data_IF_562695572510
#
_entry.id   IF_562695572510
#
_cell.length_a   1.000
_cell.length_b   1.000
_cell.length_c   1.000
_cell.angle_alpha   90.00
_cell.angle_beta   90.00
_cell.angle_gamma   90.00
#
_symmetry.space_group_name_H-M   'P 1'
#
loop_
_entity.id
_entity.type
_entity.pdbx_description
1 polymer ?
#
# COMPACT_ATOMS: atom_id res chain seq x y z
N UNK A 1 67.05 8.31 27.54
CA UNK A 1 66.63 9.15 26.09
C UNK A 1 65.44 8.35 25.12
N UNK A 2 64.36 8.75 25.68
CA UNK A 2 63.72 9.18 24.69
C UNK A 2 63.12 8.40 23.92
N UNK A 3 62.09 8.10 23.61
CA UNK A 3 60.16 8.42 23.38
C UNK A 3 59.58 7.65 23.07
N UNK A 4 58.41 7.44 23.47
CA UNK A 4 56.92 6.75 23.22
C UNK A 4 56.36 7.31 22.21
N UNK A 5 56.07 6.44 21.10
CA UNK A 5 55.24 6.82 19.87
C UNK A 5 53.73 6.32 20.08
N UNK A 6 52.42 6.81 20.73
CA UNK A 6 51.90 6.40 20.87
C UNK A 6 50.75 6.53 19.30
N UNK A 7 50.59 5.86 18.61
CA UNK A 7 50.08 6.25 17.28
C UNK A 7 48.44 5.63 17.55
N UNK A 8 47.49 6.87 18.41
CA UNK A 8 46.58 6.48 18.49
C UNK A 8 45.60 6.64 16.85
N UNK A 9 44.92 5.54 16.70
CA UNK A 9 44.30 5.40 15.57
C UNK A 9 42.42 6.39 15.75
N UNK A 10 42.64 7.68 15.51
CA UNK A 10 41.49 8.23 15.10
C UNK A 10 41.08 7.77 13.94
N UNK A 11 39.56 6.91 14.39
CA UNK A 11 38.48 6.33 13.35
C UNK A 11 37.97 7.84 13.26
N UNK A 12 38.27 8.64 11.68
CA UNK A 12 37.44 9.25 11.39
C UNK A 12 35.92 8.58 10.95
N UNK A 13 35.08 8.18 11.49
CA UNK A 13 33.88 7.97 11.39
C UNK A 13 33.15 9.49 10.28
N UNK A 14 33.52 9.67 9.26
CA UNK A 14 32.82 10.32 8.41
C UNK A 14 30.98 9.88 8.74
N UNK A 15 30.57 11.20 10.01
CA UNK A 15 29.54 11.30 9.69
C UNK A 15 28.90 12.19 8.46
N UNK A 16 28.76 11.15 7.38
CA UNK A 16 28.08 12.08 6.32
C UNK A 16 26.78 12.10 6.96
N UNK A 17 27.05 13.62 6.58
CA UNK A 17 25.27 14.34 6.44
C UNK A 17 24.34 13.54 5.34
N UNK A 18 24.07 12.35 5.39
CA UNK A 18 23.32 11.74 4.63
C UNK A 18 21.63 12.64 5.28
N UNK A 19 20.92 12.90 4.57
CA UNK A 19 19.69 14.11 4.91
C UNK A 19 19.12 12.70 5.45
N UNK A 20 18.78 12.53 6.56
CA UNK A 20 17.76 11.78 7.19
C UNK A 20 16.96 11.41 6.91
N UNK A 21 16.31 9.83 6.60
CA UNK A 21 15.59 9.24 5.91
C UNK A 21 14.19 9.29 6.61
N UNK A 22 12.67 9.43 6.22
CA UNK A 22 11.72 9.60 6.62
C UNK A 22 11.67 8.12 7.29
N UNK A 23 12.09 7.30 6.81
CA UNK A 23 12.08 5.66 7.62
C UNK A 23 12.97 5.32 7.57
N UNK A 24 12.97 3.98 8.24
CA UNK A 24 13.73 2.60 7.64
C UNK A 24 13.39 1.72 8.28
N UNK A 25 13.11 0.80 7.04
CA UNK A 25 11.91 -0.80 7.44
C UNK A 25 13.02 -2.19 7.45
N UNK A 26 13.67 -2.64 8.33
CA UNK A 26 14.19 -3.45 8.46
C UNK A 26 15.61 -2.96 7.97
N UNK A 27 16.22 -1.71 8.03
CA UNK A 27 17.62 -1.73 7.39
C UNK A 27 17.40 -0.94 6.24
N UNK A 28 16.37 -1.16 5.26
CA UNK A 28 15.76 -0.55 3.76
C UNK A 28 15.22 1.17 4.46
N UNK A 29 15.99 2.05 3.65
CA UNK A 29 15.41 3.47 3.93
C UNK A 29 14.33 3.64 2.78
N UNK A 30 13.25 4.63 3.73
CA UNK A 30 12.19 5.31 2.73
C UNK A 30 12.66 6.71 2.40
N UNK A 31 13.51 7.59 2.11
CA UNK A 31 13.94 8.46 1.63
C UNK A 31 12.67 9.41 1.26
N UNK A 32 13.58 11.00 1.97
CA UNK A 32 12.58 11.93 2.11
C UNK A 32 11.60 12.44 0.67
N UNK A 33 12.20 12.11 -0.32
CA UNK A 33 11.71 12.37 -1.41
C UNK A 33 10.84 11.27 -2.14
N UNK A 34 11.20 9.80 -1.93
CA UNK A 34 10.30 9.22 -2.15
C UNK A 34 8.76 9.26 -1.13
N UNK A 35 8.66 9.73 -0.15
CA UNK A 35 7.79 10.03 0.76
C UNK A 35 6.98 11.28 -0.11
N UNK A 36 7.66 12.77 -0.28
CA UNK A 36 6.98 13.80 -1.02
C UNK A 36 6.22 12.92 -1.81
N UNK A 37 6.99 12.34 -2.99
CA UNK A 37 6.62 11.91 -4.24
C UNK A 37 5.01 10.83 -4.30
N UNK A 38 5.28 10.03 -3.93
CA UNK A 38 3.85 9.01 -2.99
C UNK A 38 2.98 10.11 -2.00
N UNK A 39 3.09 10.71 -1.80
CA UNK A 39 2.00 11.92 -0.87
C UNK A 39 1.48 12.57 -2.30
N UNK A 40 2.01 13.20 -3.25
CA UNK A 40 1.34 13.72 -4.03
C UNK A 40 0.40 12.46 -5.08
N UNK A 41 0.76 11.39 -5.09
CA UNK A 41 0.13 10.19 -5.69
C UNK A 41 -1.18 9.57 -4.48
N UNK A 42 -1.20 9.92 -2.88
CA UNK A 42 -2.06 9.39 -2.32
C UNK A 42 -3.11 10.69 -2.42
N UNK A 43 -2.46 11.87 -2.31
CA UNK A 43 -3.69 12.59 -2.28
C UNK A 43 -4.19 12.97 -4.00
N UNK A 44 -3.46 12.90 -4.69
CA UNK A 44 -4.16 12.99 -6.33
C UNK A 44 -5.28 11.89 -6.63
N UNK A 45 -4.72 10.74 -5.62
CA UNK A 45 -5.61 9.52 -5.50
C UNK A 45 -7.15 9.62 -4.92
N UNK A 46 -7.40 10.42 -4.05
CA UNK A 46 -8.43 11.34 -3.31
C UNK A 46 -8.95 12.13 -3.86
N UNK A 47 -8.45 12.23 -4.64
CA UNK A 47 -8.70 13.86 -5.75
C UNK A 47 -8.48 14.99 -5.05
N UNK A 48 -7.71 15.32 -4.46
CA UNK A 48 -7.25 16.39 -3.74
C UNK A 48 -5.15 17.13 -4.20
N UNK A 49 -5.38 18.00 -4.44
CA UNK A 49 -4.24 18.59 -4.69
C UNK A 49 -3.92 18.99 -3.47
N UNK A 50 -2.40 19.07 -3.76
CA UNK A 50 -1.58 19.31 -1.99
C UNK A 50 -1.45 20.75 -1.65
N UNK A 51 -1.78 21.94 -2.59
CA UNK A 51 -2.05 22.92 -2.86
C UNK A 51 -2.98 23.85 -1.76
N UNK A 52 -4.14 23.01 -2.24
CA UNK A 52 -5.63 23.15 -1.32
C UNK A 52 -5.33 23.13 0.33
N UNK A 53 -4.16 22.16 0.89
CA UNK A 53 -4.08 22.22 1.92
C UNK A 53 -3.09 22.83 2.87
N UNK A 54 -4.31 23.96 3.50
CA UNK A 54 -3.74 25.01 4.21
C UNK A 54 -3.45 25.30 5.53
N UNK A 55 -4.23 23.84 6.27
CA UNK A 55 -3.83 23.70 7.27
C UNK A 55 -2.70 22.86 7.65
N UNK A 56 -1.69 23.04 8.58
CA UNK A 56 -0.59 22.62 8.36
C UNK A 56 -0.68 21.38 9.81
N UNK A 57 -1.62 21.25 10.61
CA UNK A 57 -2.08 20.05 11.10
C UNK A 57 -2.57 18.96 9.98
N UNK A 58 -3.47 18.99 9.37
CA UNK A 58 -3.91 18.06 8.58
C UNK A 58 -3.05 17.84 7.64
N UNK A 59 -2.04 18.85 6.84
CA UNK A 59 -1.15 18.33 6.12
C UNK A 59 -0.03 17.47 6.69
N UNK A 60 0.12 17.52 8.32
CA UNK A 60 1.14 16.59 8.37
C UNK A 60 0.38 15.35 8.43
N UNK A 61 -0.97 14.77 9.42
CA UNK A 61 -1.71 13.84 9.29
C UNK A 61 -1.57 13.46 8.18
N UNK A 62 -2.11 14.06 6.87
CA UNK A 62 -1.93 12.93 6.11
C UNK A 62 -0.85 12.43 4.60
N UNK A 63 0.55 13.45 5.54
CA UNK A 63 1.84 12.98 5.14
C UNK A 63 2.03 11.54 6.41
N UNK A 64 1.58 11.53 7.38
CA UNK A 64 2.68 10.71 8.05
C UNK A 64 1.16 8.99 7.92
N UNK A 65 0.14 9.56 7.09
CA UNK A 65 -0.97 8.35 7.12
C UNK A 65 -0.22 7.87 5.38
N UNK A 66 0.85 8.90 4.21
CA UNK A 66 1.42 8.46 3.26
C UNK A 66 2.56 8.13 3.96
N UNK A 67 3.14 8.28 4.73
CA UNK A 67 4.14 7.45 5.42
C UNK A 67 3.98 6.03 5.71
N UNK A 68 3.11 6.16 6.27
CA UNK A 68 2.27 4.51 7.37
C UNK A 68 2.24 3.80 5.56
N UNK A 69 1.97 4.07 4.77
CA UNK A 69 1.11 2.93 3.56
C UNK A 69 2.79 2.84 3.42
N UNK A 70 3.59 3.70 2.59
CA UNK A 70 4.49 3.01 2.28
C UNK A 70 5.22 2.26 3.12
N UNK A 71 5.53 2.61 4.42
CA UNK A 71 5.80 1.37 4.98
C UNK A 71 5.26 0.40 5.47
N UNK A 72 3.71 -0.01 5.47
CA UNK A 72 2.89 -1.13 4.88
C UNK A 72 3.99 -1.74 3.31
N UNK A 73 3.48 -0.94 2.05
CA UNK A 73 4.06 -1.30 1.08
C UNK A 73 5.67 -2.08 1.17
N UNK A 74 6.65 -1.09 1.66
CA UNK A 74 8.27 -2.16 1.62
C UNK A 74 7.62 -3.22 2.45
N UNK A 75 7.01 -3.24 3.72
CA UNK A 75 7.26 -4.51 4.51
C UNK A 75 6.40 -5.82 3.32
N UNK A 76 5.10 -5.10 2.39
CA UNK A 76 4.80 -6.19 1.72
C UNK A 76 5.86 -6.79 0.21
N UNK A 77 6.65 -5.72 0.32
CA UNK A 77 7.81 -6.14 -0.80
C UNK A 77 8.69 -6.96 -0.21
N UNK A 78 8.93 -6.55 0.86
CA UNK A 78 10.09 -7.83 1.77
C UNK A 78 9.73 -9.22 1.86
N UNK A 79 8.19 -9.50 2.14
CA UNK A 79 7.62 -10.56 2.46
C UNK A 79 7.35 -11.23 1.02
N UNK A 80 7.03 -10.41 0.14
CA UNK A 80 6.85 -10.96 -1.17
C UNK A 80 8.40 -11.74 -1.81
N UNK A 81 9.12 -11.08 -1.21
CA UNK A 81 10.59 -11.68 -1.93
C UNK A 81 11.32 -12.51 -1.01
N UNK A 82 10.50 -12.66 0.26
CA UNK A 82 10.96 -13.46 1.55
C UNK A 82 10.41 -14.67 0.99
N UNK A 83 8.86 -14.88 -0.15
CA UNK A 83 8.20 -15.88 -0.44
C UNK A 83 8.68 -16.48 -1.62
N UNK A 84 9.95 -15.63 -2.12
CA UNK A 84 9.84 -15.99 -3.84
C UNK A 84 9.45 -15.79 -4.68
N UNK A 85 8.08 -14.33 -4.67
CA UNK A 85 6.99 -13.73 -5.29
C UNK A 85 7.51 -13.09 -6.60
N UNK A 86 8.10 -13.43 -7.82
CA UNK A 86 8.30 -12.77 -8.42
C UNK A 86 7.55 -12.69 -9.48
N UNK A 87 7.54 -11.02 -10.21
CA UNK A 87 6.48 -10.91 -11.59
C UNK A 87 7.49 -10.48 -12.84
N UNK A 88 7.05 -11.24 -13.25
CA UNK A 88 8.19 -11.59 -14.95
C UNK A 88 7.46 -10.26 -15.76
N UNK A 89 8.38 -10.33 -16.48
CA UNK A 89 9.19 -8.72 -17.23
C UNK A 89 7.67 -8.35 -17.99
N UNK A 90 7.17 -9.65 -18.81
CA UNK A 90 5.89 -9.57 -19.68
C UNK A 90 4.46 -9.01 -19.07
N UNK A 91 4.64 -9.56 -17.63
CA UNK A 91 3.36 -8.94 -16.65
C UNK A 91 3.75 -7.54 -15.91
N UNK A 92 4.77 -7.25 -16.10
CA UNK A 92 5.15 -5.99 -15.78
C UNK A 92 5.12 -4.68 -17.26
N UNK A 93 5.72 -5.38 -17.84
CA UNK A 93 5.19 -4.19 -19.59
C UNK A 93 3.70 -4.62 -20.00
N UNK A 94 2.80 -5.25 -19.40
CA UNK A 94 1.33 -5.36 -20.12
C UNK A 94 0.71 -4.24 -19.01
N UNK A 95 1.08 -4.37 -17.44
CA UNK A 95 0.58 -3.29 -16.85
C UNK A 95 1.09 -1.94 -17.08
N UNK A 96 2.36 -1.83 -17.69
CA UNK A 96 2.60 -0.59 -17.60
C UNK A 96 1.95 -0.18 -19.52
N UNK A 97 1.81 -1.28 -19.89
CA UNK A 97 1.32 -0.67 -21.35
C UNK A 97 -0.18 -0.23 -20.96
N UNK A 98 -1.33 -0.75 -20.10
CA UNK A 98 -2.58 -0.54 -19.87
C UNK A 98 -2.56 0.78 -19.42
N UNK A 99 -1.91 0.82 -18.06
CA UNK A 99 -1.54 2.11 -17.62
C UNK A 99 -1.17 3.14 -18.91
N UNK A 100 -0.22 3.17 -19.89
CA UNK A 100 0.00 4.23 -20.30
C UNK A 100 -1.05 4.32 -21.77
N UNK A 101 -1.68 3.28 -22.23
CA UNK A 101 -2.96 3.39 -22.91
C UNK A 101 -4.19 3.96 -22.34
N UNK A 102 -4.46 4.34 -20.75
CA UNK A 102 -5.27 5.06 -20.14
C UNK A 102 -4.90 6.83 -19.94
N UNK A 103 -3.38 7.10 -20.20
CA UNK A 103 -3.53 8.46 -20.92
C UNK A 103 -3.94 9.34 -21.72
N UNK A 104 -3.99 7.99 -23.04
CA UNK A 104 -4.45 8.34 -24.70
C UNK A 104 -3.41 8.85 -25.12
N UNK A 105 -2.11 9.48 -24.87
CA UNK A 105 -0.93 9.96 -25.45
C UNK A 105 0.63 9.28 -24.90
N UNK A 106 1.32 8.48 -25.59
CA UNK A 106 2.70 8.09 -24.71
C UNK A 106 3.35 9.53 -24.61
N UNK A 107 3.44 10.65 -25.47
CA UNK A 107 3.79 12.11 -24.81
C UNK A 107 3.49 12.52 -23.89
N UNK A 108 2.06 12.32 -23.26
CA UNK A 108 1.51 12.62 -21.97
C UNK A 108 1.97 11.66 -20.75
N UNK A 109 2.24 10.34 -21.39
CA UNK A 109 2.52 9.39 -19.86
C UNK A 109 4.11 9.69 -19.94
N UNK A 110 4.89 9.91 -20.67
CA UNK A 110 6.70 10.35 -20.77
C UNK A 110 6.71 11.66 -19.74
N UNK A 111 5.75 12.53 -20.00
CA UNK A 111 5.79 14.19 -18.82
C UNK A 111 5.39 13.27 -17.80
N UNK A 112 4.56 12.73 -17.64
CA UNK A 112 4.27 12.21 -16.04
C UNK A 112 5.15 11.88 -15.84
N UNK A 113 5.57 10.93 -15.81
CA UNK A 113 6.84 9.43 -15.72
C UNK A 113 7.85 11.06 -15.00
N UNK A 114 8.40 11.90 -16.36
CA UNK A 114 9.21 12.67 -15.74
C UNK A 114 9.13 13.69 -14.49
N UNK A 115 7.56 14.22 -14.28
CA UNK A 115 7.07 14.98 -13.98
C UNK A 115 7.06 14.62 -12.31
N UNK A 116 6.83 13.09 -12.21
CA UNK A 116 7.24 12.00 -11.41
C UNK A 116 8.30 11.98 -10.93
N UNK A 117 9.30 12.09 -11.18
CA UNK A 117 10.79 12.01 -11.30
C UNK A 117 11.10 10.54 -11.46
N UNK A 118 10.89 9.93 -12.43
CA UNK A 118 11.24 9.02 -13.30
C UNK A 118 11.57 8.78 -14.49
N UNK A 119 12.36 7.99 -14.76
CA UNK A 119 12.75 7.36 -16.18
C UNK A 119 12.04 6.24 -16.33
N UNK A 120 12.24 5.39 -17.45
CA UNK A 120 11.11 4.30 -17.64
C UNK A 120 11.56 3.22 -17.21
N UNK A 121 13.15 2.83 -16.87
CA UNK A 121 13.31 1.88 -16.43
C UNK A 121 13.29 2.05 -14.46
N UNK A 122 13.62 2.87 -14.33
CA UNK A 122 13.06 2.93 -12.64
C UNK A 122 11.65 2.85 -12.41
N UNK A 123 10.37 3.63 -13.76
CA UNK A 123 8.70 3.14 -12.99
C UNK A 123 9.04 1.52 -13.75
N UNK A 124 9.47 0.84 -14.79
CA UNK A 124 9.51 -0.56 -14.54
C UNK A 124 9.45 -1.73 -13.18
N UNK A 125 11.13 -0.73 -12.44
CA UNK A 125 11.39 -1.45 -11.25
C UNK A 125 9.89 -1.19 -10.15
N UNK A 126 10.07 -0.24 -9.99
CA UNK A 126 8.65 0.45 -9.29
C UNK A 126 7.57 -0.51 -9.58
N UNK A 127 7.19 -0.34 -10.90
CA UNK A 127 5.85 -1.53 -10.97
C UNK A 127 6.11 -2.90 -10.50
N UNK A 128 7.18 -3.00 -10.78
CA UNK A 128 7.42 -4.69 -10.62
C UNK A 128 7.53 -4.66 -9.27
N UNK A 129 7.72 -4.04 -8.02
CA UNK A 129 7.87 -3.93 -6.75
C UNK A 129 6.58 -3.83 -6.02
N UNK A 130 5.78 -2.98 -6.62
CA UNK A 130 4.15 -2.40 -6.33
C UNK A 130 3.44 -4.15 -6.65
N UNK A 131 3.35 -4.44 -8.02
CA UNK A 131 2.68 -5.81 -8.78
C UNK A 131 3.25 -6.57 -7.31
N UNK A 132 4.21 -6.96 -7.02
CA UNK A 132 4.97 -8.42 -6.07
C UNK A 132 4.38 -8.17 -4.68
N UNK A 133 4.64 -6.59 -4.32
CA UNK A 133 3.61 -6.63 -2.80
C UNK A 133 2.07 -7.08 -2.79
N UNK A 134 1.49 -6.40 -3.76
CA UNK A 134 0.10 -6.50 -4.00
C UNK A 134 -0.28 -8.36 -4.45
N UNK A 135 0.41 -9.03 -5.07
CA UNK A 135 0.60 -9.87 -5.40
C UNK A 135 0.32 -10.50 -3.78
N UNK A 136 1.55 -10.65 -3.39
CA UNK A 136 1.42 -11.21 -1.70
C UNK A 136 0.26 -11.01 -0.73
N UNK A 137 0.00 -9.72 -1.25
CA UNK A 137 -0.86 -9.38 -0.25
C UNK A 137 -2.13 -10.27 -0.40
N UNK A 138 -2.24 -10.05 -1.64
CA UNK A 138 -3.55 -10.79 -1.88
C UNK A 138 -3.79 -11.96 -1.72
N UNK A 139 -2.44 -12.85 -1.63
CA UNK A 139 -2.30 -14.70 -0.96
C UNK A 139 -2.49 -14.37 0.78
N UNK A 140 -1.81 -13.58 1.28
CA UNK A 140 -1.61 -13.43 2.59
C UNK A 140 -3.11 -13.43 3.22
N UNK A 141 -4.16 -12.39 2.51
CA UNK A 141 -5.52 -12.08 2.71
C UNK A 141 -6.64 -12.61 2.54
N UNK A 142 -6.31 -13.60 1.57
CA UNK A 142 -7.60 -14.18 0.56
C UNK A 142 -7.69 -15.19 2.43
N UNK A 143 -9.46 -15.17 2.04
CA UNK A 143 -10.50 -15.65 2.74
C UNK A 143 -11.47 -16.91 2.29
N UNK A 144 -12.10 -17.50 2.95
CA UNK A 144 -12.62 -18.79 2.71
C UNK A 144 -14.07 -18.17 2.25
N UNK A 145 -14.61 -18.36 1.78
CA UNK A 145 -16.25 -18.41 1.33
C UNK A 145 -16.96 -18.44 2.63
N UNK A 146 -17.40 -17.78 3.12
CA UNK A 146 -18.61 -18.54 4.11
C UNK A 146 -19.68 -19.22 3.64
N UNK A 147 -19.82 -20.00 4.63
CA UNK A 147 -21.08 -21.08 4.42
C UNK A 147 -22.50 -20.60 4.07
N UNK A 148 -23.06 -21.81 3.69
CA UNK A 148 -24.64 -21.01 3.81
C UNK A 148 -25.10 -20.72 5.29
N UNK A 149 -25.12 -21.69 6.12
CA UNK A 149 -25.19 -21.21 7.86
C UNK A 149 -24.69 -19.86 7.93
N UNK A 150 -23.65 -19.63 7.56
CA UNK A 150 -22.96 -18.55 8.23
C UNK A 150 -23.55 -17.12 7.62
N UNK A 151 -23.71 -17.58 6.35
CA UNK A 151 -24.62 -16.41 5.30
C UNK A 151 -26.05 -15.72 6.16
N UNK A 152 -26.77 -17.08 6.08
CA UNK A 152 -28.20 -17.33 6.34
C UNK A 152 -28.05 -16.16 8.26
N UNK A 153 -27.09 -16.66 9.12
CA UNK A 153 -26.97 -15.99 10.96
C UNK A 153 -26.82 -14.88 10.20
N UNK A 154 -25.84 -14.51 9.41
CA UNK A 154 -25.27 -12.60 9.56
C UNK A 154 -26.60 -12.38 8.66
N UNK A 155 -27.39 -12.67 7.69
CA UNK A 155 -28.06 -12.04 6.80
C UNK A 155 -29.66 -11.87 8.12
N UNK A 156 -29.90 -12.52 9.05
CA UNK A 156 -30.61 -12.80 10.03
C UNK A 156 -30.82 -11.76 11.29
N UNK A 157 -29.37 -11.54 11.57
CA UNK A 157 -29.08 -11.12 12.21
C UNK A 157 -28.72 -9.09 12.16
N UNK A 158 -28.35 -9.31 10.67
CA UNK A 158 -28.22 -7.60 10.33
C UNK A 158 -29.66 -7.01 9.19
N UNK A 159 -30.43 -7.88 8.96
CA UNK A 159 -31.84 -7.47 8.43
C UNK A 159 -31.98 -6.16 7.87
N UNK A 160 -32.26 -5.11 8.92
CA UNK A 160 -32.99 -3.91 8.83
C UNK A 160 -31.83 -2.89 8.18
N UNK A 161 -30.39 -3.63 8.29
CA UNK A 161 -29.24 -2.75 7.84
C UNK A 161 -29.18 -2.63 6.41
N UNK A 162 -29.89 -4.41 5.65
CA UNK A 162 -29.44 -4.98 4.37
C UNK A 162 -30.59 -4.79 3.70
N UNK A 163 -31.59 -4.68 4.36
CA UNK A 163 -33.06 -3.58 4.13
C UNK A 163 -32.86 -2.29 3.20
N UNK A 164 -32.02 -1.48 3.32
CA UNK A 164 -31.49 -0.35 2.91
C UNK A 164 -31.90 0.03 1.47
N UNK A 165 -31.12 -1.46 1.15
CA UNK A 165 -30.84 -1.25 -0.65
C UNK A 165 -31.83 -1.52 -1.12
N UNK A 166 -32.60 -2.17 -0.87
CA UNK A 166 -34.05 -2.95 -1.56
C UNK A 166 -34.11 -1.98 -3.09
N UNK A 167 -34.66 -2.81 -4.12
CA UNK A 167 -35.31 -2.89 -5.31
C UNK A 167 -36.56 -3.37 -5.57
N UNK A 168 -37.57 -2.39 -6.34
CA UNK A 168 -38.84 -2.36 -6.09
C UNK A 168 -39.59 -4.29 -6.93
N UNK A 169 -39.52 -4.91 -6.12
CA UNK A 169 -40.13 -6.43 -6.04
C UNK A 169 -40.63 -6.69 -4.89
N UNK A 170 -42.13 -6.84 -4.79
CA UNK A 170 -43.18 -7.35 -3.64
C UNK A 170 -43.12 -8.14 -3.45
N UNK A 171 -42.20 -9.45 -3.97
CA UNK A 171 -42.31 -10.77 -4.05
C UNK A 171 -41.21 -11.52 -2.77
N UNK A 172 -41.99 -12.03 -1.47
CA UNK A 172 -40.65 -12.17 -0.19
C UNK A 172 -39.64 -13.41 -0.90
N UNK A 173 -39.64 -14.17 -1.59
CA UNK A 173 -38.81 -14.85 -1.79
C UNK A 173 -37.23 -14.18 -2.34
N UNK A 174 -37.72 -13.63 -3.49
CA UNK A 174 -36.61 -12.85 -4.32
C UNK A 174 -36.00 -11.84 -3.54
N UNK A 175 -36.90 -10.94 -2.36
CA UNK A 175 -35.96 -10.54 -1.44
C UNK A 175 -35.34 -10.66 -0.31
N UNK A 176 -35.84 -12.11 -0.03
CA UNK A 176 -34.52 -12.74 0.38
C UNK A 176 -33.61 -13.63 -0.09
N UNK A 177 -33.88 -14.29 -1.47
CA UNK A 177 -32.48 -14.19 -2.25
C UNK A 177 -31.41 -13.32 -2.47
N UNK A 178 -31.83 -12.09 -2.65
CA UNK A 178 -31.04 -10.84 -3.19
C UNK A 178 -30.48 -10.42 -1.79
N UNK A 179 -31.19 -10.76 -0.46
CA UNK A 179 -30.82 -10.16 1.10
C UNK A 179 -29.71 -10.94 1.26
N UNK A 180 -29.98 -12.40 1.29
CA UNK A 180 -28.83 -13.47 1.30
C UNK A 180 -27.18 -13.14 0.21
N UNK A 181 -27.64 -12.51 -0.76
CA UNK A 181 -26.75 -12.62 -2.03
C UNK A 181 -25.99 -10.97 -1.22
N UNK A 182 -26.52 -10.54 -0.32
CA UNK A 182 -25.67 -8.99 -0.39
C UNK A 182 -25.25 -9.80 0.84
N UNK A 183 -25.74 -10.20 1.66
CA UNK A 183 -25.33 -10.56 3.13
C UNK A 183 -23.93 -11.55 3.31
N UNK A 184 -24.15 -12.26 2.03
CA UNK A 184 -22.30 -12.77 1.21
C UNK A 184 -21.51 -12.01 1.29
N UNK A 185 -21.96 -11.25 0.37
CA UNK A 185 -20.95 -10.06 -0.39
C UNK A 185 -20.44 -9.60 0.79
N UNK A 186 -21.07 -9.06 1.48
CA UNK A 186 -20.94 -7.82 2.64
C UNK A 186 -19.87 -8.81 3.90
N UNK A 187 -20.26 -10.07 4.13
CA UNK A 187 -19.42 -11.17 4.89
C UNK A 187 -17.86 -11.55 4.38
N UNK A 188 -18.16 -11.65 3.22
CA UNK A 188 -16.71 -11.59 2.25
C UNK A 188 -15.59 -10.42 2.49
N UNK A 189 -16.16 -8.90 2.13
CA UNK A 189 -16.20 -8.06 2.12
C UNK A 189 -15.20 -8.00 3.55
N UNK A 190 -16.03 -8.25 4.72
CA UNK A 190 -15.51 -7.92 6.20
C UNK A 190 -14.73 -9.02 6.56
N UNK A 191 -14.48 -10.01 5.85
CA UNK A 191 -13.51 -11.22 6.40
C UNK A 191 -12.13 -10.29 5.76
N UNK A 192 -12.21 -10.27 4.35
CA UNK A 192 -11.12 -9.84 3.31
C UNK A 192 -10.86 -8.41 4.32
N UNK A 193 -11.22 -6.87 4.54
CA UNK A 193 -10.91 -6.18 5.63
C UNK A 193 -9.65 -6.73 6.85
N UNK A 194 -10.56 -7.40 7.49
CA UNK A 194 -10.24 -8.25 8.88
C UNK A 194 -8.71 -8.72 8.43
N UNK A 195 -8.65 -9.99 7.26
CA UNK A 195 -7.57 -10.59 7.17
C UNK A 195 -6.67 -9.49 6.30
N UNK A 196 -6.84 -8.71 5.72
CA UNK A 196 -6.01 -7.12 5.28
C UNK A 196 -5.33 -6.50 6.78
N UNK A 197 -6.38 -5.94 7.16
CA UNK A 197 -5.77 -5.55 8.13
C UNK A 197 -4.92 -6.34 9.43
N UNK A 198 -5.32 -7.42 9.55
CA UNK A 198 -4.29 -8.55 10.46
C UNK A 198 -3.00 -8.93 9.73
N UNK A 199 -2.65 -8.88 8.26
CA UNK A 199 -1.77 -9.00 7.30
C UNK A 199 -0.46 -7.73 7.89
N UNK A 200 -1.44 -6.60 7.78
CA UNK A 200 -0.11 -5.37 8.35
C UNK A 200 0.26 -5.72 9.22
N UNK A 201 -0.79 -5.54 10.54
CA UNK A 201 -0.36 -5.60 11.53
C UNK A 201 1.10 -6.89 12.00
N UNK A 202 0.77 -7.50 11.31
CA UNK A 202 1.56 -9.14 11.94
C UNK A 202 3.47 -8.71 11.52
N UNK A 203 2.44 -7.79 9.79
CA UNK A 203 3.97 -7.46 9.68
C UNK A 203 4.96 -6.67 10.17
N UNK A 204 4.14 -5.49 10.87
CA UNK A 204 4.58 -4.95 11.50
C UNK A 204 5.29 -5.32 12.61
N UNK A 205 4.86 -5.80 13.43
CA UNK A 205 5.08 -6.34 14.33
C UNK A 205 6.00 -7.41 14.66
N UNK A 206 6.49 -7.76 13.54
CA UNK A 206 7.99 -8.83 12.95
C UNK A 206 9.20 -8.00 12.41
N UNK A 207 8.65 -7.01 12.23
CA UNK A 207 9.69 -6.00 11.44
C UNK A 207 10.37 -5.10 12.68
N UNK A 208 11.66 -4.06 12.34
CA UNK A 208 12.07 -3.62 12.86
C UNK A 208 11.79 -2.07 12.06
N UNK A 209 10.41 -1.41 12.37
CA UNK A 209 10.24 0.17 11.66
C UNK A 209 10.73 1.03 12.94
N UNK A 210 11.77 2.02 11.99
CA UNK A 210 12.04 3.24 13.00
C UNK A 210 11.56 4.38 11.87
N UNK A 211 11.06 5.53 12.31
CA UNK A 211 10.24 6.64 11.44
C UNK A 211 11.21 8.14 12.43
N UNK A 212 11.54 8.94 11.40
CA UNK A 212 12.03 9.91 11.81
C UNK A 212 11.09 11.37 12.17
N UNK A 213 11.90 11.68 13.30
CA UNK A 213 11.09 12.97 13.69
C UNK A 213 10.60 13.93 12.91
#
# INVERSE_FOLDING_TARGET
MRIVWLCLLLVLTSVSWADVPAARVNGVEIGLMRLERYFSEYLDAQGRAVTSIRNPGLYKRLRDQALDELIDKELLWQEAQRQGIAVSDEHVSAQIGEIEAAFGSPALFERRLAEAGFDRAQYTEYTRHEMAAQQVYALLSAVDAPSQGEVEAFYDANQQRLQGAQNQSDNPSVIREHGLALARATLIGQREAQARQSVRQRLRESAKVEIAD
#
